data_IF_498583235884
#
_entry.id   IF_498583235884
#
_cell.length_a   1.000
_cell.length_b   1.000
_cell.length_c   1.000
_cell.angle_alpha   90.00
_cell.angle_beta   90.00
_cell.angle_gamma   90.00
#
_symmetry.space_group_name_H-M   'P 1'
#
loop_
_entity.id
_entity.type
_entity.pdbx_description
1 polymer ?
#
# COMPACT_ATOMS: atom_id res chain seq x y z
N UNK A 1 -28.65 -30.97 28.33
CA UNK A 1 -28.16 -30.19 26.79
C UNK A 1 -28.27 -28.76 27.59
N UNK A 2 -27.24 -28.68 28.53
CA UNK A 2 -26.87 -27.12 28.46
C UNK A 2 -25.47 -26.61 28.48
N UNK A 3 -24.57 -27.84 28.48
CA UNK A 3 -23.11 -27.37 27.55
C UNK A 3 -22.62 -27.18 26.77
N UNK A 4 -23.38 -27.14 25.39
CA UNK A 4 -22.78 -27.19 24.28
C UNK A 4 -22.92 -25.85 23.56
N UNK A 5 -24.04 -25.30 24.08
CA UNK A 5 -24.49 -24.35 23.73
C UNK A 5 -23.37 -23.01 24.56
N UNK A 6 -23.02 -23.46 25.25
CA UNK A 6 -21.72 -22.57 25.55
C UNK A 6 -20.50 -22.72 25.50
N UNK A 7 -19.96 -23.99 24.91
CA UNK A 7 -18.71 -23.96 23.85
C UNK A 7 -18.83 -23.27 22.55
N UNK A 8 -20.12 -23.83 22.37
CA UNK A 8 -20.29 -22.88 21.15
C UNK A 8 -20.24 -21.17 21.14
N UNK A 9 -21.04 -20.68 22.11
CA UNK A 9 -20.88 -19.71 22.00
C UNK A 9 -19.40 -18.98 22.35
N UNK A 10 -18.83 -19.70 23.21
CA UNK A 10 -17.47 -19.29 23.24
C UNK A 10 -16.27 -19.19 22.51
N UNK A 11 -16.57 -20.25 21.29
CA UNK A 11 -15.84 -20.27 20.16
C UNK A 11 -16.01 -19.18 19.06
N UNK A 12 -17.39 -19.18 18.66
CA UNK A 12 -17.54 -17.46 18.08
C UNK A 12 -17.09 -16.12 18.59
N UNK A 13 -17.52 -16.15 19.80
CA UNK A 13 -16.76 -15.05 20.40
C UNK A 13 -14.72 -15.14 20.41
N UNK A 14 -13.93 -16.33 20.67
CA UNK A 14 -13.14 -16.51 20.57
C UNK A 14 -12.71 -15.99 18.85
N UNK A 15 -13.05 -16.52 17.97
CA UNK A 15 -12.83 -15.92 16.60
C UNK A 15 -13.25 -14.65 16.27
N UNK A 16 -13.99 -14.33 16.86
CA UNK A 16 -14.60 -12.63 16.40
C UNK A 16 -13.56 -11.90 17.00
N UNK A 17 -12.74 -12.17 18.44
CA UNK A 17 -11.85 -11.29 18.78
C UNK A 17 -10.70 -11.62 18.10
N UNK A 18 -10.15 -12.82 17.51
CA UNK A 18 -9.01 -12.86 17.00
C UNK A 18 -9.36 -12.08 15.35
N UNK A 19 -10.56 -12.17 15.23
CA UNK A 19 -10.71 -11.36 13.50
C UNK A 19 -10.88 -9.79 14.24
N UNK A 20 -11.08 -8.81 14.75
CA UNK A 20 -11.27 -7.75 14.90
C UNK A 20 -9.43 -7.53 15.30
N UNK A 21 -9.04 -8.35 15.59
CA UNK A 21 -7.29 -7.96 15.87
C UNK A 21 -6.27 -8.03 14.53
N UNK A 22 -6.63 -8.84 14.02
CA UNK A 22 -6.41 -8.70 12.49
C UNK A 22 -6.81 -7.87 11.82
N UNK A 23 -8.09 -7.12 12.08
CA UNK A 23 -8.65 -6.04 11.04
C UNK A 23 -7.83 -4.68 11.37
N UNK A 24 -7.98 -4.75 13.13
CA UNK A 24 -7.08 -3.14 13.57
C UNK A 24 -5.37 -3.13 13.12
N UNK A 25 -4.53 -4.47 12.61
CA UNK A 25 -3.62 -4.47 12.33
C UNK A 25 -3.45 -4.37 11.31
N UNK A 26 -4.38 -4.77 9.79
CA UNK A 26 -4.34 -4.51 8.61
C UNK A 26 -4.89 -3.24 8.55
N UNK A 27 -5.58 -2.32 9.47
CA UNK A 27 -6.03 -1.13 9.51
C UNK A 27 -4.85 -0.10 9.49
N UNK A 28 -4.12 -0.42 10.64
CA UNK A 28 -3.26 0.29 11.24
C UNK A 28 -1.75 0.38 10.25
N UNK A 29 -1.68 -1.04 9.32
CA UNK A 29 -0.54 -0.99 8.51
C UNK A 29 -0.83 -0.11 6.96
N UNK A 30 -2.04 0.02 7.07
CA UNK A 30 -2.73 1.12 5.63
C UNK A 30 -2.45 2.60 5.67
N UNK A 31 -3.29 3.13 7.07
CA UNK A 31 -2.65 4.11 7.63
C UNK A 31 -1.63 4.62 8.33
N UNK A 32 -0.77 4.11 8.15
CA UNK A 32 0.67 4.47 8.40
C UNK A 32 1.11 4.90 7.39
N UNK A 33 1.20 3.97 6.19
CA UNK A 33 1.63 3.56 4.65
C UNK A 33 1.60 5.38 4.11
N UNK A 34 -0.09 5.41 3.77
CA UNK A 34 -0.74 6.33 3.67
C UNK A 34 -0.58 8.00 3.72
N UNK A 35 -0.30 7.77 5.01
CA UNK A 35 -0.33 9.23 6.05
C UNK A 35 0.68 9.88 5.68
N UNK A 36 1.66 9.85 5.00
CA UNK A 36 3.13 10.55 4.76
C UNK A 36 2.80 11.08 2.82
N UNK A 37 2.46 10.14 2.07
CA UNK A 37 2.01 10.84 1.04
C UNK A 37 0.67 11.53 0.58
N UNK A 38 -0.52 11.06 1.54
CA UNK A 38 -1.85 11.82 1.53
C UNK A 38 -1.95 12.88 2.71
N UNK A 39 -0.68 13.16 2.92
CA UNK A 39 -0.74 14.53 4.03
C UNK A 39 -1.25 15.73 3.59
N UNK A 40 -2.03 16.40 4.17
CA UNK A 40 -2.60 17.98 3.85
C UNK A 40 -1.28 19.00 3.81
N UNK A 41 0.18 18.44 4.27
CA UNK A 41 1.34 19.42 3.66
C UNK A 41 1.90 18.87 2.34
N UNK A 42 2.03 20.21 1.95
CA UNK A 42 2.34 19.89 0.20
C UNK A 42 3.63 19.18 0.60
N UNK A 43 4.53 19.47 1.16
CA UNK A 43 6.21 19.36 1.58
C UNK A 43 6.32 18.00 1.79
N UNK A 44 5.23 17.58 2.70
CA UNK A 44 5.93 16.22 3.17
C UNK A 44 5.14 15.05 1.57
N UNK A 45 4.50 15.70 1.20
CA UNK A 45 3.85 14.53 -0.18
C UNK A 45 5.13 14.95 -1.30
N UNK A 46 5.90 15.60 -1.40
CA UNK A 46 7.13 15.90 -2.26
C UNK A 46 7.92 15.18 -1.63
N UNK A 47 8.06 15.33 -0.21
CA UNK A 47 9.35 14.13 0.10
C UNK A 47 9.50 12.42 -0.12
N UNK A 48 7.69 12.33 0.20
CA UNK A 48 7.58 11.02 0.37
C UNK A 48 7.67 10.68 -1.69
N UNK A 49 7.78 11.20 -2.15
CA UNK A 49 7.48 10.95 -3.66
C UNK A 49 9.17 11.43 -4.00
N UNK A 50 9.75 12.37 -2.99
CA UNK A 50 11.41 11.78 -3.51
C UNK A 50 11.96 10.48 -3.21
N UNK A 51 10.96 9.65 -1.83
CA UNK A 51 11.69 8.37 -1.36
C UNK A 51 10.85 7.82 -2.10
N UNK A 52 9.98 7.70 -2.77
CA UNK A 52 9.40 6.10 -3.85
C UNK A 52 10.07 6.96 -5.19
N UNK A 53 10.85 7.79 -5.32
CA UNK A 53 11.47 8.04 -6.68
C UNK A 53 13.09 6.89 -6.55
N UNK A 54 13.16 6.85 -5.49
CA UNK A 54 14.69 6.05 -5.46
C UNK A 54 14.24 4.59 -5.18
N UNK A 55 12.99 4.06 -5.00
CA UNK A 55 12.36 2.73 -4.47
C UNK A 55 12.71 1.46 -6.66
N UNK A 56 13.03 0.70 -5.89
CA UNK A 56 13.21 -0.25 -7.23
C UNK A 56 11.19 -0.41 -7.79
N UNK A 57 10.85 -0.69 -9.07
CA UNK A 57 9.70 -0.93 -9.11
C UNK A 57 9.10 -2.13 -9.08
N UNK A 58 7.81 -1.48 -8.52
CA UNK A 58 7.09 -2.76 -7.54
C UNK A 58 5.56 -2.54 -7.83
N UNK A 59 4.60 -3.59 -8.26
CA UNK A 59 3.69 -3.51 -8.72
C UNK A 59 2.19 -2.46 -7.17
N UNK A 60 2.57 -2.72 -6.04
CA UNK A 60 2.53 -1.80 -5.37
C UNK A 60 2.45 -0.69 -4.87
N UNK A 61 3.77 -0.17 -5.45
CA UNK A 61 4.61 1.47 -5.73
C UNK A 61 3.75 1.81 -6.95
N UNK A 62 3.28 0.92 -8.31
CA UNK A 62 2.94 1.65 -9.38
C UNK A 62 1.29 1.82 -8.99
N UNK A 63 0.54 1.14 -8.31
CA UNK A 63 -0.63 0.72 -7.86
C UNK A 63 -1.00 2.48 -6.67
N UNK A 64 -0.14 2.16 -5.89
CA UNK A 64 0.15 3.64 -4.85
C UNK A 64 0.43 5.17 -5.92
N UNK A 65 0.66 5.32 -6.73
CA UNK A 65 1.21 6.19 -7.71
C UNK A 65 0.20 6.52 -8.51
N UNK A 66 -0.72 5.54 -8.84
CA UNK A 66 -1.86 5.55 -9.37
C UNK A 66 -2.95 6.48 -8.35
N UNK A 67 -3.23 5.44 -7.68
CA UNK A 67 -4.11 6.58 -6.09
C UNK A 67 -3.72 7.91 -5.95
N UNK A 68 -2.54 8.16 -5.75
CA UNK A 68 -1.82 9.48 -5.23
C UNK A 68 -1.86 10.26 -6.51
N UNK A 69 -2.39 10.04 -8.00
CA UNK A 69 -2.45 10.78 -9.17
C UNK A 69 -3.76 11.54 -9.22
N UNK A 70 -4.54 10.59 -8.86
CA UNK A 70 -6.20 10.57 -8.97
C UNK A 70 -6.81 11.41 -7.61
N UNK A 71 -5.91 11.37 -6.37
CA UNK A 71 -6.23 11.93 -5.86
C UNK A 71 -5.75 13.52 -5.44
N UNK A 72 -4.40 13.88 -6.03
CA UNK A 72 -4.08 15.39 -6.09
C UNK A 72 -4.43 16.20 -6.53
N UNK A 73 -5.06 17.45 -5.98
CA UNK A 73 -5.52 18.40 -6.60
C UNK A 73 -4.44 18.97 -7.85
N UNK A 74 -2.82 19.32 -7.12
CA UNK A 74 -2.23 20.37 -7.65
C UNK A 74 -1.25 19.48 -8.84
N UNK A 75 -1.56 20.49 -10.12
CA UNK A 75 -0.99 19.64 -11.12
C UNK A 75 0.78 19.29 -10.88
N UNK A 76 1.52 20.04 -10.51
CA UNK A 76 2.84 19.76 -10.49
C UNK A 76 3.40 18.70 -9.49
N UNK A 77 2.71 18.54 -8.86
CA UNK A 77 2.93 16.84 -8.08
C UNK A 77 2.50 15.70 -9.01
N UNK A 78 0.95 15.72 -9.42
CA UNK A 78 0.85 14.92 -10.36
C UNK A 78 1.71 14.54 -11.78
N UNK A 79 2.57 15.39 -12.12
CA UNK A 79 3.29 15.52 -13.32
C UNK A 79 4.26 14.84 -13.22
N UNK A 80 4.84 14.90 -11.49
CA UNK A 80 6.41 14.66 -10.93
C UNK A 80 5.62 13.01 -10.48
N UNK A 81 4.87 12.69 -9.87
CA UNK A 81 4.20 11.40 -9.87
C UNK A 81 4.38 10.47 -11.17
N UNK A 82 3.72 11.02 -12.33
CA UNK A 82 3.47 10.43 -13.42
C UNK A 82 5.07 9.97 -13.92
N UNK A 83 5.93 10.68 -13.74
CA UNK A 83 7.31 10.79 -14.13
C UNK A 83 7.94 9.69 -13.98
N UNK A 84 7.39 9.14 -12.18
CA UNK A 84 8.20 8.14 -11.63
C UNK A 84 7.43 6.71 -11.82
N UNK A 85 6.12 6.99 -12.02
CA UNK A 85 5.08 6.05 -12.62
C UNK A 85 5.63 5.42 -13.81
N UNK A 86 5.69 5.87 -15.24
CA UNK A 86 6.22 5.81 -16.42
C UNK A 86 7.78 5.12 -16.27
N UNK A 87 8.94 5.73 -15.22
CA UNK A 87 10.07 4.66 -15.11
C UNK A 87 9.85 3.98 -14.59
N UNK A 88 8.89 3.48 -13.58
CA UNK A 88 8.64 1.80 -12.70
C UNK A 88 7.96 0.93 -13.91
N UNK A 89 6.98 1.40 -14.79
CA UNK A 89 6.29 0.66 -15.60
C UNK A 89 7.16 -0.41 -16.74
N UNK A 90 8.08 0.83 -17.17
CA UNK A 90 9.37 0.86 -17.69
C UNK A 90 10.22 -0.58 -17.40
N UNK A 91 10.75 -0.34 -15.98
CA UNK A 91 11.37 -1.34 -15.39
C UNK A 91 10.52 -2.57 -14.93
N UNK A 92 9.27 -2.47 -15.15
CA UNK A 92 8.42 -3.69 -14.52
C UNK A 92 8.56 -4.46 -15.84
N UNK A 93 8.19 -3.86 -16.81
CA UNK A 93 8.07 -4.34 -18.31
C UNK A 93 9.40 -4.72 -18.91
N UNK A 94 10.82 -4.16 -18.55
CA UNK A 94 12.14 -4.80 -18.41
C UNK A 94 12.09 -5.95 -17.70
N UNK A 95 11.63 -6.00 -16.59
CA UNK A 95 11.69 -7.37 -15.55
C UNK A 95 10.76 -8.28 -16.15
N UNK A 96 9.76 -8.94 -16.98
CA UNK A 96 8.53 -9.19 -17.45
C UNK A 96 9.84 -10.00 -18.79
N UNK A 97 10.30 -9.18 -19.19
CA UNK A 97 11.53 -9.71 -20.38
C UNK A 97 12.36 -10.37 -20.43
N UNK A 98 13.07 -10.32 -19.01
CA UNK A 98 14.05 -10.92 -18.94
C UNK A 98 14.11 -11.52 -17.89
N UNK A 99 13.95 -13.24 -17.70
CA UNK A 99 13.70 -14.28 -16.29
C UNK A 99 15.10 -14.34 -16.34
N UNK A 100 16.19 -13.85 -16.34
CA UNK A 100 17.93 -13.80 -16.37
C UNK A 100 17.99 -13.54 -15.40
N UNK A 101 17.36 -12.56 -15.01
CA UNK A 101 18.25 -11.37 -13.90
C UNK A 101 17.84 -11.83 -12.52
N UNK A 102 16.55 -12.34 -12.03
CA UNK A 102 17.29 -12.99 -10.64
C UNK A 102 17.67 -13.90 -10.41
N UNK A 103 18.55 -14.07 -10.59
CA UNK A 103 19.55 -15.50 -9.99
C UNK A 103 20.93 -14.59 -9.84
N UNK A 104 21.08 -14.13 -9.23
CA UNK A 104 22.11 -14.14 -9.02
C UNK A 104 22.37 -13.46 -6.83
#
# INVERSE_FOLDING_TARGET
MKKSVKTAGLTVLAAAAVGAIAAVIIKDQIIRHKRDLFSPRTLRRLAALGHISRERASVDLIRLLLDFISWEPRRMLRDRAQVILDRMLDEAEGLTIDPKATSV
#
